data_IF_207833048621
#
_entry.id   IF_207833048621
#
_cell.length_a   1.000
_cell.length_b   1.000
_cell.length_c   1.000
_cell.angle_alpha   90.00
_cell.angle_beta   90.00
_cell.angle_gamma   90.00
#
_symmetry.space_group_name_H-M   'P 1'
#
loop_
_entity.id
_entity.type
_entity.pdbx_description
1 polymer ?
#
# COMPACT_ATOMS: atom_id res chain seq x y z
N UNK A 1 12.40 -7.70 3.64
CA UNK A 1 12.61 -6.60 4.59
C UNK A 1 12.33 -5.01 4.51
N UNK A 2 12.96 -4.52 3.27
CA UNK A 2 12.70 -3.38 3.25
C UNK A 2 11.58 -2.91 2.31
N UNK A 3 10.48 -3.88 1.49
CA UNK A 3 9.14 -4.32 0.98
C UNK A 3 8.55 -3.92 1.82
N UNK A 4 8.42 -4.75 2.68
CA UNK A 4 7.12 -4.51 3.76
C UNK A 4 7.07 -3.31 4.67
N UNK A 5 8.31 -3.40 4.85
CA UNK A 5 8.37 -1.63 5.32
C UNK A 5 7.61 -0.59 4.89
N UNK A 6 7.93 -0.25 3.37
CA UNK A 6 7.50 0.20 2.26
C UNK A 6 6.15 0.26 2.13
N UNK A 7 5.55 -1.01 2.26
CA UNK A 7 4.23 -1.59 2.03
C UNK A 7 3.37 -0.93 3.45
N UNK A 8 3.80 -0.98 4.83
CA UNK A 8 3.50 -0.39 5.92
C UNK A 8 3.33 0.91 6.12
N UNK A 9 4.26 1.64 5.48
CA UNK A 9 4.32 2.96 5.70
C UNK A 9 3.51 3.45 4.47
N UNK A 10 3.30 2.89 3.70
CA UNK A 10 2.20 3.50 2.72
C UNK A 10 1.01 3.41 3.13
N UNK A 11 0.27 1.82 3.57
CA UNK A 11 -0.60 1.90 4.57
C UNK A 11 -0.99 2.46 5.45
N UNK A 12 0.14 3.15 6.53
CA UNK A 12 -0.25 4.25 7.47
C UNK A 12 -0.43 5.43 7.15
N UNK A 13 0.44 5.90 6.12
CA UNK A 13 0.14 7.30 5.62
C UNK A 13 -1.16 7.30 4.73
N UNK A 14 -1.88 6.15 4.18
CA UNK A 14 -2.85 6.49 3.82
C UNK A 14 -3.83 6.64 4.72
N UNK A 15 -3.88 6.07 5.98
CA UNK A 15 -4.88 6.27 6.94
C UNK A 15 -4.60 7.28 7.88
N UNK A 16 -3.66 7.96 7.39
CA UNK A 16 -3.54 9.43 8.25
C UNK A 16 -3.94 10.43 7.52
N UNK A 17 -4.09 9.85 6.38
CA UNK A 17 -4.51 11.22 5.81
C UNK A 17 -5.60 11.03 4.57
N UNK A 18 -5.48 10.01 4.29
CA UNK A 18 -7.30 9.74 3.08
C UNK A 18 -8.22 9.12 3.97
N UNK A 19 -7.92 8.62 5.20
CA UNK A 19 -9.05 8.09 6.09
C UNK A 19 -10.29 9.36 6.42
N UNK A 20 -9.68 9.85 7.32
CA UNK A 20 -10.47 11.51 7.71
C UNK A 20 -10.38 12.41 7.11
N UNK A 21 -10.11 12.25 5.52
CA UNK A 21 -10.80 13.38 4.70
C UNK A 21 -11.41 13.03 3.70
N UNK A 22 -11.69 11.34 3.45
CA UNK A 22 -12.83 10.55 2.86
C UNK A 22 -13.96 11.05 3.82
N UNK A 23 -13.76 10.26 5.22
CA UNK A 23 -15.02 10.15 6.16
C UNK A 23 -16.03 12.05 6.07
N UNK A 24 -14.78 12.82 6.31
CA UNK A 24 -14.92 14.55 6.81
C UNK A 24 -16.28 15.09 5.42
N UNK A 25 -15.69 14.13 4.14
CA UNK A 25 -16.02 14.71 2.66
C UNK A 25 -17.58 13.62 2.71
N UNK A 26 -17.64 12.33 2.76
CA UNK A 26 -18.61 11.74 2.46
C UNK A 26 -19.63 11.45 3.92
N UNK A 27 -19.33 12.12 5.04
CA UNK A 27 -19.96 12.44 6.23
C UNK A 27 -21.06 13.41 5.42
N UNK A 28 -20.69 14.78 4.83
CA UNK A 28 -21.73 15.65 4.49
C UNK A 28 -22.61 15.33 3.77
N UNK A 29 -22.04 14.39 2.55
CA UNK A 29 -22.75 13.48 1.37
C UNK A 29 -24.02 12.65 2.05
N UNK A 30 -23.69 11.91 3.09
CA UNK A 30 -24.74 11.33 4.12
C UNK A 30 -25.48 11.91 5.03
N UNK A 31 -25.66 13.10 4.86
CA UNK A 31 -26.31 14.04 6.37
C UNK A 31 -26.08 13.37 7.53
N UNK A 32 -24.60 13.11 8.15
CA UNK A 32 -24.47 12.50 9.10
C UNK A 32 -24.05 13.84 9.72
N UNK A 33 -24.71 14.43 10.85
CA UNK A 33 -24.58 15.76 11.81
C UNK A 33 -23.89 16.19 12.81
N UNK A 34 -22.86 14.59 12.97
CA UNK A 34 -21.86 14.75 13.99
C UNK A 34 -20.36 14.38 13.77
N UNK A 35 -20.32 14.99 12.53
CA UNK A 35 -18.87 13.97 11.90
C UNK A 35 -17.87 15.61 12.19
N UNK A 36 -17.12 15.78 13.15
CA UNK A 36 -16.47 16.62 13.24
C UNK A 36 -15.01 16.12 13.10
N UNK A 37 -14.19 16.68 11.99
CA UNK A 37 -12.70 16.24 11.40
C UNK A 37 -11.82 16.10 12.40
N UNK A 38 -11.75 16.88 13.37
CA UNK A 38 -11.10 16.59 14.74
C UNK A 38 -11.33 15.58 15.60
N UNK A 39 -12.18 15.22 15.48
CA UNK A 39 -12.31 14.11 16.34
C UNK A 39 -11.69 12.61 15.37
N UNK A 40 -12.01 12.61 14.61
CA UNK A 40 -11.81 11.71 13.71
C UNK A 40 -10.18 11.22 13.27
N UNK A 41 -9.89 12.39 13.26
CA UNK A 41 -8.21 12.70 13.00
C UNK A 41 -7.63 11.81 14.27
N UNK A 42 -7.53 12.65 15.45
CA UNK A 42 -7.60 12.11 16.73
C UNK A 42 -7.24 10.57 16.66
N UNK A 43 -8.75 9.98 16.75
CA UNK A 43 -8.85 8.24 16.43
C UNK A 43 -7.42 7.86 15.53
N UNK A 44 -7.70 8.35 14.08
CA UNK A 44 -6.80 7.50 13.41
C UNK A 44 -5.42 7.84 13.49
N UNK A 45 -4.93 8.91 14.03
CA UNK A 45 -3.31 8.94 14.43
C UNK A 45 -3.36 8.25 16.16
N UNK A 46 -3.75 8.00 16.34
CA UNK A 46 -3.44 7.02 17.70
C UNK A 46 -3.15 5.68 16.94
N UNK A 47 -4.59 5.39 16.23
CA UNK A 47 -4.52 3.85 15.46
C UNK A 47 -3.14 3.85 14.82
N UNK A 48 -2.86 4.65 13.86
CA UNK A 48 -1.19 4.78 13.00
C UNK A 48 -0.34 4.40 13.82
N UNK A 49 0.19 5.48 15.36
CA UNK A 49 1.35 4.97 16.17
C UNK A 49 1.04 3.53 16.77
N UNK A 50 0.41 3.08 17.09
CA UNK A 50 0.14 1.82 17.34
C UNK A 50 0.58 1.39 15.98
N UNK A 51 0.18 1.14 15.21
CA UNK A 51 0.74 0.19 14.22
C UNK A 51 1.94 0.55 13.61
N UNK A 52 2.54 1.62 13.61
CA UNK A 52 3.72 1.92 13.60
C UNK A 52 4.37 1.21 15.09
N UNK A 53 4.27 1.68 16.59
CA UNK A 53 5.03 0.70 17.11
C UNK A 53 5.07 -0.44 16.88
N UNK A 54 3.76 -1.37 16.82
CA UNK A 54 3.93 -3.13 15.96
C UNK A 54 5.08 -2.88 15.32
N UNK A 55 5.07 -1.91 14.18
CA UNK A 55 6.45 -2.22 13.09
C UNK A 55 7.55 -2.21 13.67
N UNK A 56 7.72 -1.39 14.46
CA UNK A 56 9.11 -1.77 15.17
C UNK A 56 9.22 -2.60 15.78
N UNK A 57 8.60 -2.95 16.89
CA UNK A 57 8.68 -4.49 17.66
C UNK A 57 8.43 -5.32 16.99
N UNK A 58 8.18 -5.19 15.83
CA UNK A 58 8.33 -6.84 14.84
C UNK A 58 9.76 -6.86 13.97
N UNK A 59 10.55 -6.23 14.36
CA UNK A 59 11.66 -5.33 13.88
C UNK A 59 12.89 -6.34 14.80
N UNK A 60 12.33 -6.44 15.51
CA UNK A 60 13.62 -6.78 16.97
C UNK A 60 13.14 -8.21 17.32
N UNK A 61 11.74 -8.92 16.89
CA UNK A 61 11.61 -10.43 17.37
C UNK A 61 12.11 -11.21 16.54
N UNK A 62 12.17 -11.77 16.03
CA UNK A 62 12.98 -13.18 15.44
C UNK A 62 11.79 -13.55 14.52
N UNK A 63 10.54 -14.23 15.37
CA UNK A 63 9.49 -14.86 15.02
C UNK A 63 8.12 -13.86 15.60
N UNK A 64 7.52 -13.21 14.69
CA UNK A 64 5.93 -13.10 14.66
C UNK A 64 5.39 -12.46 13.95
N UNK A 65 5.11 -12.69 12.33
CA UNK A 65 4.13 -11.71 11.23
C UNK A 65 3.24 -11.80 11.80
N UNK A 66 2.66 -12.86 12.76
CA UNK A 66 1.47 -12.58 13.52
C UNK A 66 0.40 -11.55 14.01
N UNK A 67 1.90 -11.07 14.94
CA UNK A 67 1.32 -10.03 16.05
C UNK A 67 0.99 -8.47 15.65
N UNK A 68 1.34 -8.16 13.94
CA UNK A 68 1.17 -7.34 13.51
C UNK A 68 -0.35 -7.50 12.81
N UNK A 69 -0.25 -8.78 12.34
CA UNK A 69 -1.75 -9.12 11.63
C UNK A 69 -3.09 -8.59 12.95
N UNK A 70 -2.70 -9.33 13.74
CA UNK A 70 -3.45 -9.56 14.93
C UNK A 70 -3.71 -7.60 15.63
N UNK A 71 -2.99 -7.18 15.68
CA UNK A 71 -2.96 -6.19 15.62
C UNK A 71 -3.61 -4.88 15.27
N UNK A 72 -3.61 -5.26 13.64
CA UNK A 72 -3.99 -4.66 12.52
C UNK A 72 -5.50 -5.32 12.53
N UNK A 73 -6.10 -6.25 12.93
CA UNK A 73 -7.52 -6.68 13.00
C UNK A 73 -8.53 -6.36 13.97
N UNK A 74 -7.41 -5.84 15.27
CA UNK A 74 -8.49 -5.21 16.40
C UNK A 74 -8.33 -3.78 16.42
N UNK A 75 -7.48 -3.26 16.11
CA UNK A 75 -7.03 -2.16 15.48
C UNK A 75 -8.90 -1.43 14.38
N UNK A 76 -9.27 -2.48 13.50
CA UNK A 76 -10.13 -2.20 12.71
C UNK A 76 -11.31 -2.44 13.52
N UNK A 77 -11.58 -3.42 13.92
CA UNK A 77 -12.69 -3.61 14.82
C UNK A 77 -13.19 -2.33 16.06
N UNK A 78 -11.81 -1.73 16.69
CA UNK A 78 -11.84 -0.95 17.56
C UNK A 78 -12.43 0.49 16.89
N UNK A 79 -12.12 0.68 15.35
CA UNK A 79 -12.14 1.59 14.50
C UNK A 79 -13.85 2.09 14.31
N UNK A 80 -14.57 0.42 13.96
CA UNK A 80 -16.02 -0.06 13.73
C UNK A 80 -16.72 0.60 14.91
N UNK A 81 -16.25 0.05 15.54
CA UNK A 81 -16.92 0.19 16.80
C UNK A 81 -16.85 1.71 17.55
N UNK A 82 -16.03 2.42 17.01
CA UNK A 82 -16.41 4.07 17.65
C UNK A 82 -16.42 4.65 16.48
N UNK A 83 -17.01 4.57 15.65
CA UNK A 83 -17.16 4.87 14.32
C UNK A 83 -18.90 4.71 14.84
N UNK A 84 -19.77 3.67 14.82
CA UNK A 84 -21.19 2.81 15.23
C UNK A 84 -21.25 4.01 16.47
N UNK A 85 -20.39 4.26 18.02
CA UNK A 85 -20.68 4.94 18.68
C UNK A 85 -21.27 6.21 18.66
N UNK A 86 -20.08 6.82 17.93
CA UNK A 86 -19.96 8.18 17.51
C UNK A 86 -21.01 8.70 16.75
N UNK A 87 -21.43 8.03 15.74
CA UNK A 87 -22.43 8.72 14.76
C UNK A 87 -23.99 8.43 14.90
N UNK A 88 -24.17 7.57 15.64
CA UNK A 88 -25.86 6.98 15.71
C UNK A 88 -26.34 7.03 15.07
N UNK A 89 -25.65 6.30 13.94
CA UNK A 89 -25.72 5.93 12.51
C UNK A 89 -26.89 4.73 12.68
N UNK A 90 -27.64 4.38 11.77
CA UNK A 90 -28.07 2.87 11.17
C UNK A 90 -26.98 2.28 10.65
N UNK A 91 -26.74 0.90 11.07
CA UNK A 91 -25.82 -0.07 10.50
C UNK A 91 -25.62 -0.09 8.95
N UNK A 92 -26.29 0.12 8.02
CA UNK A 92 -26.00 0.11 7.01
C UNK A 92 -25.00 1.50 6.31
N UNK A 93 -25.37 2.97 6.55
CA UNK A 93 -25.03 3.97 6.49
C UNK A 93 -23.43 3.61 6.92
N UNK A 94 -23.20 3.07 8.36
CA UNK A 94 -21.76 3.03 8.89
C UNK A 94 -20.70 1.96 7.99
N UNK A 95 -21.38 0.72 7.21
CA UNK A 95 -21.13 -0.27 6.66
C UNK A 95 -20.66 0.51 5.21
N UNK A 96 -21.34 1.25 4.58
CA UNK A 96 -20.76 1.89 2.98
C UNK A 96 -20.32 2.88 3.09
N UNK A 97 -19.99 3.45 4.56
CA UNK A 97 -18.74 4.42 4.69
C UNK A 97 -17.64 3.72 4.51
N UNK A 98 -17.70 2.65 5.17
CA UNK A 98 -16.39 2.24 5.52
C UNK A 98 -15.91 1.09 4.49
N UNK A 99 -16.37 0.46 3.87
CA UNK A 99 -16.53 -0.14 2.64
C UNK A 99 -16.22 1.29 1.10
N UNK A 100 -16.56 2.38 1.23
CA UNK A 100 -16.25 2.88 0.62
C UNK A 100 -14.54 3.81 0.49
N UNK A 101 -14.44 3.67 2.20
CA UNK A 101 -13.16 3.88 2.84
C UNK A 101 -12.20 2.80 2.14
N UNK A 102 -12.62 1.99 2.77
CA UNK A 102 -11.57 0.52 2.47
C UNK A 102 -11.11 0.61 0.89
N UNK A 103 -12.54 0.95 -0.40
CA UNK A 103 -12.26 0.77 -1.77
C UNK A 103 -10.99 2.17 -1.81
N UNK A 104 -11.42 3.57 -1.31
CA UNK A 104 -10.37 4.62 -1.64
C UNK A 104 -8.62 4.37 -1.26
N UNK A 105 -8.42 3.55 0.14
CA UNK A 105 -7.15 3.26 0.69
C UNK A 105 -6.27 2.04 -0.42
N UNK A 106 -7.19 1.26 -0.76
CA UNK A 106 -6.74 -0.24 -1.78
C UNK A 106 -6.53 0.79 -2.74
N UNK A 107 -7.33 1.39 -3.65
CA UNK A 107 -6.61 2.29 -5.02
C UNK A 107 -5.23 3.01 -4.59
N UNK A 108 -5.44 3.87 -3.36
CA UNK A 108 -4.77 4.98 -3.06
C UNK A 108 -3.06 4.36 -3.02
N UNK A 109 -3.22 2.72 -2.42
CA UNK A 109 -2.15 1.99 -2.26
C UNK A 109 -1.76 1.04 -3.60
N UNK A 110 -3.02 0.43 -3.92
CA UNK A 110 -2.21 0.23 -5.52
C UNK A 110 -1.62 0.65 -6.61
N UNK A 111 -2.36 2.13 -6.97
CA UNK A 111 -1.99 2.88 -7.87
C UNK A 111 -0.49 3.53 -7.41
N UNK A 112 -0.12 4.07 -6.85
CA UNK A 112 1.43 4.59 -6.82
C UNK A 112 2.19 3.14 -6.81
N UNK A 113 1.68 2.21 -5.83
CA UNK A 113 2.81 0.84 -5.98
C UNK A 113 3.14 0.92 -6.91
N UNK A 114 1.80 0.68 -8.00
CA UNK A 114 2.10 -0.27 -9.35
C UNK A 114 3.40 1.19 -10.01
N UNK A 115 2.41 2.31 -10.26
CA UNK A 115 3.23 3.35 -10.76
C UNK A 115 4.33 3.65 -10.76
N UNK A 116 5.06 3.51 -9.22
CA UNK A 116 6.04 4.08 -8.74
C UNK A 116 7.22 3.09 -8.07
N UNK A 117 7.04 1.71 -7.56
CA UNK A 117 7.54 0.84 -6.48
C UNK A 117 8.02 -0.15 -7.75
N UNK A 118 6.56 -1.00 -7.96
CA UNK A 118 6.71 -2.35 -8.52
C UNK A 118 5.68 -2.35 -9.89
N UNK A 119 6.12 -3.09 -10.84
CA UNK A 119 5.45 -3.74 -12.18
C UNK A 119 5.56 -4.87 -12.81
N UNK A 120 4.59 -5.43 -12.93
CA UNK A 120 4.50 -7.23 -13.28
C UNK A 120 4.84 -6.89 -15.05
N UNK A 121 5.91 -7.67 -15.34
CA UNK A 121 5.98 -8.01 -16.39
C UNK A 121 5.58 -9.65 -16.87
N UNK A 122 5.43 -9.47 -18.02
CA UNK A 122 5.33 -11.22 -18.87
C UNK A 122 6.62 -11.49 -19.72
N UNK A 123 7.31 -12.17 -19.29
CA UNK A 123 8.61 -12.33 -20.34
C UNK A 123 8.49 -12.69 -22.07
N UNK A 124 8.09 -11.93 -22.85
CA UNK A 124 7.71 -12.48 -24.05
C UNK A 124 8.97 -13.36 -25.09
N UNK A 125 9.79 -12.95 -24.56
CA UNK A 125 11.16 -13.76 -25.79
C UNK A 125 12.07 -14.45 -25.10
N UNK A 126 12.87 -14.92 -25.49
CA UNK A 126 13.71 -16.18 -25.27
C UNK A 126 15.36 -15.57 -25.06
N UNK A 127 15.13 -14.50 -25.21
CA UNK A 127 16.97 -13.60 -24.94
C UNK A 127 17.57 -13.84 -23.10
N UNK A 128 16.06 -13.97 -22.66
CA UNK A 128 17.15 -14.80 -21.01
C UNK A 128 17.08 -16.00 -20.94
N UNK A 129 16.48 -16.73 -21.94
CA UNK A 129 16.39 -18.54 -21.41
C UNK A 129 17.00 -18.80 -20.61
N UNK A 130 18.46 -18.81 -20.13
CA UNK A 130 19.24 -18.95 -19.78
C UNK A 130 18.81 -18.59 -18.19
N UNK A 131 18.56 -18.23 -17.41
CA UNK A 131 17.72 -17.37 -16.46
C UNK A 131 16.19 -17.30 -16.33
N UNK A 132 15.20 -17.11 -17.52
CA UNK A 132 13.95 -16.58 -17.48
C UNK A 132 13.53 -17.21 -18.36
N UNK A 133 12.45 -17.94 -18.34
CA UNK A 133 11.85 -18.54 -19.77
C UNK A 133 10.41 -17.60 -19.79
N UNK A 134 10.35 -18.38 -20.98
CA UNK A 134 8.70 -17.40 -22.01
C UNK A 134 7.75 -17.99 -21.26
N UNK A 135 6.82 -16.83 -20.71
CA UNK A 135 5.53 -16.83 -19.58
C UNK A 135 5.90 -17.10 -18.36
N UNK A 136 7.44 -16.60 -18.10
CA UNK A 136 7.55 -16.38 -16.34
C UNK A 136 6.90 -14.74 -16.78
N UNK A 137 6.34 -14.75 -15.32
CA UNK A 137 5.63 -13.47 -14.42
C UNK A 137 6.85 -12.97 -13.55
N UNK A 138 7.49 -11.64 -13.95
CA UNK A 138 8.66 -10.99 -13.07
C UNK A 138 7.84 -9.84 -12.09
N UNK A 139 8.64 -9.36 -11.49
CA UNK A 139 8.16 -8.34 -10.44
C UNK A 139 9.43 -6.91 -10.73
N UNK A 140 9.20 -6.08 -11.77
CA UNK A 140 10.25 -5.12 -11.52
C UNK A 140 10.43 -4.12 -10.97
N UNK A 141 11.09 -3.80 -10.34
CA UNK A 141 11.47 -2.85 -8.77
C UNK A 141 12.00 -1.82 -9.77
N UNK A 142 11.12 -0.69 -9.89
CA UNK A 142 11.73 0.40 -10.41
C UNK A 142 12.19 1.41 -9.17
N UNK A 143 12.44 1.06 -8.20
CA UNK A 143 13.14 2.09 -6.73
C UNK A 143 14.28 1.80 -6.35
N UNK A 144 14.44 0.77 -7.06
CA UNK A 144 16.01 -0.24 -7.26
C UNK A 144 17.24 0.76 -7.48
N UNK A 145 17.23 1.76 -8.84
CA UNK A 145 18.05 2.16 -9.00
C UNK A 145 18.09 3.68 -8.85
N UNK A 146 16.38 3.91 -7.75
CA UNK A 146 16.80 5.36 -7.68
C UNK A 146 17.50 5.89 -6.56
N UNK A 147 18.09 4.84 -5.65
CA UNK A 147 19.27 5.26 -4.42
C UNK A 147 20.44 4.36 -4.97
N UNK A 148 20.70 3.75 -5.66
CA UNK A 148 21.74 3.05 -6.03
C UNK A 148 22.22 2.84 -7.29
N UNK A 149 23.35 3.09 -8.11
CA UNK A 149 23.74 3.01 -9.53
C UNK A 149 23.27 1.46 -9.83
N UNK A 150 22.80 1.16 -11.07
CA UNK A 150 22.98 -0.06 -11.52
C UNK A 150 24.48 -0.99 -11.40
N UNK A 151 24.53 -2.21 -10.77
CA UNK A 151 25.86 -3.17 -10.88
C UNK A 151 25.56 -4.12 -12.02
N UNK A 152 27.15 -4.07 -12.08
CA UNK A 152 27.24 -6.18 -13.19
C UNK A 152 26.79 -6.78 -12.79
N UNK A 153 25.79 -7.51 -13.67
CA UNK A 153 25.00 -8.94 -13.64
C UNK A 153 23.66 -8.43 -13.16
N UNK A 154 23.13 -7.13 -12.87
CA UNK A 154 22.11 -7.31 -12.73
C UNK A 154 20.58 -6.96 -13.91
N UNK A 155 19.75 -7.35 -13.65
CA UNK A 155 18.75 -7.92 -14.90
C UNK A 155 17.92 -6.24 -14.89
N UNK A 156 17.73 -5.48 -15.81
CA UNK A 156 17.19 -3.99 -16.00
C UNK A 156 16.07 -3.99 -17.11
N UNK A 157 15.26 -3.36 -17.13
CA UNK A 157 14.28 -3.01 -18.09
C UNK A 157 15.35 -1.39 -19.20
N UNK A 158 15.55 -2.04 -20.20
CA UNK A 158 15.86 -1.16 -21.24
C UNK A 158 14.18 -0.77 -22.10
N UNK A 159 14.66 0.49 -22.30
CA UNK A 159 13.45 1.07 -23.94
C UNK A 159 14.37 1.78 -25.10
N UNK A 160 14.33 1.11 -25.90
CA UNK A 160 15.26 1.43 -27.24
C UNK A 160 15.10 2.25 -27.30
N UNK A 161 15.56 3.18 -28.35
CA UNK A 161 15.42 4.76 -28.20
C UNK A 161 14.67 4.79 -29.81
N UNK A 162 14.73 3.76 -30.73
CA UNK A 162 13.77 3.01 -31.74
C UNK A 162 12.41 2.90 -31.85
N UNK A 163 11.94 2.04 -30.48
CA UNK A 163 10.32 1.39 -29.81
C UNK A 163 10.09 1.96 -28.76
N UNK A 164 9.57 3.19 -28.44
CA UNK A 164 9.56 3.46 -26.55
C UNK A 164 8.46 2.98 -26.67
N UNK A 165 7.53 1.75 -27.55
CA UNK A 165 6.50 1.02 -26.81
C UNK A 165 7.19 0.08 -26.25
N UNK A 166 8.54 -0.85 -26.67
CA UNK A 166 8.66 -1.84 -25.98
C UNK A 166 9.42 -1.78 -24.78
N UNK A 167 9.71 -2.97 -23.81
CA UNK A 167 10.42 -3.23 -22.97
C UNK A 167 11.42 -3.93 -22.95
N UNK A 168 12.76 -4.21 -22.99
CA UNK A 168 13.25 -5.28 -23.55
C UNK A 168 14.12 -5.50 -21.42
N UNK A 169 13.96 -6.59 -21.43
CA UNK A 169 14.94 -7.26 -20.38
C UNK A 169 16.54 -7.99 -20.69
N UNK A 170 17.27 -6.97 -20.17
CA UNK A 170 18.44 -7.04 -20.51
C UNK A 170 19.87 -7.09 -19.22
N UNK A 171 20.65 -7.67 -19.37
CA UNK A 171 21.74 -8.24 -18.15
C UNK A 171 23.00 -7.10 -18.39
N UNK A 172 23.42 -6.28 -17.08
CA UNK A 172 24.62 -5.40 -17.18
C UNK A 172 25.76 -6.54 -17.38
N UNK A 173 26.27 -6.46 -18.29
CA UNK A 173 27.72 -6.96 -18.59
C UNK A 173 28.88 -6.31 -18.20
N UNK A 174 29.29 -4.94 -18.71
CA UNK A 174 30.17 -4.20 -18.41
C UNK A 174 29.71 -2.31 -18.17
#
# INVERSE_FOLDING_TARGET
MFLLITFSLCVSFVYLIVQPFVLSKFSKILKLENLKFKSVFRINLLLVAVQLLSLVLSSTLTFNFLIPIVISISALVIQIGIVKNGFNTGIPKSIALYVLTVIAIVVCIIIPTRLFVVTPYNIPSSSMEDTLLVGDRILVNKLAYAFQPPKKGDIITLVPPHERDKHYLQRIVA
#
